data_IF_624710364807
#
_entry.id   IF_624710364807
#
_cell.length_a   1.000
_cell.length_b   1.000
_cell.length_c   1.000
_cell.angle_alpha   90.00
_cell.angle_beta   90.00
_cell.angle_gamma   90.00
#
_symmetry.space_group_name_H-M   'P 1'
#
loop_
_entity.id
_entity.type
_entity.pdbx_description
1 polymer ?
#
# COMPACT_ATOMS: atom_id res chain seq x y z
N UNK A 1 -31.49 -17.43 -0.94
CA UNK A 1 -30.19 -17.79 -1.41
C UNK A 1 -29.18 -18.73 -0.47
N UNK A 2 -29.49 -19.73 0.04
CA UNK A 2 -28.69 -20.56 1.00
C UNK A 2 -26.95 -20.25 0.58
N UNK A 3 -26.25 -20.10 1.61
CA UNK A 3 -24.75 -19.94 1.78
C UNK A 3 -24.35 -21.38 0.79
N UNK A 4 -24.73 -22.09 0.90
CA UNK A 4 -24.39 -23.65 0.11
C UNK A 4 -24.70 -23.42 -1.35
N UNK A 5 -25.67 -22.27 -2.21
CA UNK A 5 -26.17 -22.07 -3.59
C UNK A 5 -24.67 -21.17 -4.16
N UNK A 6 -24.50 -20.32 -3.07
CA UNK A 6 -23.54 -19.67 -3.35
C UNK A 6 -22.25 -20.57 -3.97
N UNK A 7 -21.89 -21.55 -2.38
CA UNK A 7 -20.85 -22.36 -2.77
C UNK A 7 -20.65 -23.14 -3.91
N UNK A 8 -21.81 -23.40 -4.35
CA UNK A 8 -22.32 -24.26 -5.97
C UNK A 8 -21.30 -23.24 -7.14
N UNK A 9 -22.39 -21.99 -7.27
CA UNK A 9 -21.98 -21.04 -8.00
C UNK A 9 -20.33 -21.25 -8.30
N UNK A 10 -20.01 -20.92 -6.90
CA UNK A 10 -18.38 -20.40 -6.92
C UNK A 10 -17.52 -22.48 -7.49
N UNK A 11 -18.14 -23.43 -7.17
CA UNK A 11 -17.72 -24.46 -7.72
C UNK A 11 -17.73 -24.85 -9.05
N UNK A 12 -18.63 -24.86 -9.45
CA UNK A 12 -19.20 -24.55 -10.77
C UNK A 12 -18.19 -23.96 -11.95
N UNK A 13 -17.59 -22.67 -12.02
CA UNK A 13 -16.90 -21.72 -12.24
C UNK A 13 -15.14 -22.30 -11.99
N UNK A 14 -15.24 -22.79 -10.94
CA UNK A 14 -13.94 -23.89 -10.51
C UNK A 14 -13.18 -24.94 -12.12
N UNK A 15 -14.22 -25.04 -12.78
CA UNK A 15 -13.77 -26.44 -14.29
C UNK A 15 -13.90 -25.35 -15.30
N UNK A 16 -14.66 -24.13 -15.23
CA UNK A 16 -14.02 -23.36 -16.61
C UNK A 16 -12.79 -22.69 -16.72
N UNK A 17 -12.79 -22.05 -15.32
CA UNK A 17 -11.28 -21.38 -15.42
C UNK A 17 -9.94 -21.77 -15.69
N UNK A 18 -10.32 -22.92 -15.62
CA UNK A 18 -8.63 -24.06 -15.31
C UNK A 18 -8.20 -24.14 -16.96
N UNK A 19 -8.91 -23.34 -17.89
CA UNK A 19 -8.15 -23.36 -18.85
C UNK A 19 -7.29 -22.32 -19.74
N UNK A 20 -5.71 -23.09 -20.08
CA UNK A 20 -4.95 -21.82 -20.11
C UNK A 20 -4.30 -21.28 -18.49
N UNK A 21 -3.24 -22.11 -18.32
CA UNK A 21 -2.36 -21.44 -17.07
C UNK A 21 -1.94 -19.96 -17.32
N UNK A 22 -2.57 -19.03 -16.98
CA UNK A 22 -2.10 -17.72 -17.36
C UNK A 22 -0.65 -17.36 -16.42
N UNK A 23 0.27 -16.87 -16.52
CA UNK A 23 1.04 -16.76 -15.52
C UNK A 23 1.15 -15.00 -15.39
N UNK A 24 1.16 -14.55 -14.80
CA UNK A 24 1.38 -13.06 -14.71
C UNK A 24 2.57 -12.87 -13.70
N UNK A 25 3.61 -12.38 -13.93
CA UNK A 25 4.81 -12.05 -13.44
C UNK A 25 5.21 -10.77 -13.08
N UNK A 26 5.37 -10.72 -11.79
CA UNK A 26 5.29 -9.37 -10.88
C UNK A 26 6.82 -9.07 -10.79
N UNK A 27 7.60 -7.80 -10.33
CA UNK A 27 8.32 -7.24 -9.32
C UNK A 27 8.05 -6.76 -8.34
N UNK A 28 8.65 -7.25 -7.18
CA UNK A 28 8.27 -6.35 -5.95
C UNK A 28 9.72 -5.16 -5.56
N UNK A 29 9.18 -4.18 -5.46
CA UNK A 29 10.94 -2.93 -4.95
C UNK A 29 10.94 -2.82 -3.41
N UNK A 30 11.91 -3.70 -2.92
CA UNK A 30 11.90 -3.69 -1.80
C UNK A 30 11.24 -4.85 -0.49
N UNK A 31 12.36 -5.76 0.00
CA UNK A 31 12.18 -6.79 0.94
C UNK A 31 12.13 -6.43 2.14
N UNK A 32 11.46 -5.61 2.94
CA UNK A 32 11.33 -5.13 4.25
C UNK A 32 10.24 -5.92 5.08
N UNK A 33 9.66 -5.39 5.74
CA UNK A 33 8.68 -5.94 6.81
C UNK A 33 7.70 -6.26 5.57
N UNK A 34 7.45 -5.09 4.88
CA UNK A 34 6.45 -5.06 4.53
C UNK A 34 6.17 -6.12 2.69
N UNK A 35 7.14 -5.99 2.20
CA UNK A 35 7.92 -6.37 0.70
C UNK A 35 7.91 -8.23 1.42
N UNK A 36 8.46 -8.46 2.33
CA UNK A 36 8.47 -9.52 2.75
C UNK A 36 7.39 -10.13 3.20
N UNK A 37 6.56 -9.95 3.68
CA UNK A 37 4.82 -10.20 3.70
C UNK A 37 4.18 -10.14 2.20
N UNK A 38 4.17 -9.50 1.67
CA UNK A 38 3.43 -9.53 -0.24
C UNK A 38 4.01 -10.77 -0.67
N UNK A 39 5.82 -10.90 -0.93
CA UNK A 39 5.89 -12.03 -1.12
C UNK A 39 5.30 -13.58 -0.29
N UNK A 40 5.32 -13.64 1.12
CA UNK A 40 5.29 -14.66 1.29
C UNK A 40 3.62 -15.18 1.38
N UNK A 41 2.61 -13.92 1.40
CA UNK A 41 1.16 -14.09 0.90
C UNK A 41 0.85 -14.26 -0.63
N UNK A 42 1.53 -14.48 -1.75
CA UNK A 42 1.54 -14.44 -2.74
C UNK A 42 2.20 -15.76 -2.76
N UNK A 43 2.55 -16.59 -2.10
CA UNK A 43 2.60 -17.68 -2.29
C UNK A 43 1.74 -18.90 -1.42
N UNK A 44 1.28 -18.22 -0.04
CA UNK A 44 0.09 -18.97 0.57
C UNK A 44 -1.09 -18.82 -0.24
N UNK A 45 -1.52 -17.79 -0.73
CA UNK A 45 -2.98 -17.52 -1.01
C UNK A 45 -3.01 -18.09 -3.08
N UNK A 46 -1.85 -18.82 -3.52
CA UNK A 46 -1.76 -18.91 -4.66
C UNK A 46 -3.08 -19.57 -5.38
N UNK A 47 -3.43 -20.66 -4.32
CA UNK A 47 -4.63 -21.38 -5.27
C UNK A 47 -6.08 -20.08 -5.64
N UNK A 48 -6.15 -18.90 -4.14
CA UNK A 48 -7.23 -18.13 -4.14
C UNK A 48 -7.05 -17.07 -5.04
N UNK A 49 -5.59 -16.53 -5.07
CA UNK A 49 -5.52 -15.68 -6.38
C UNK A 49 -5.81 -16.32 -7.66
N UNK A 50 -5.24 -17.21 -8.11
CA UNK A 50 -5.62 -18.05 -9.24
C UNK A 50 -6.85 -17.77 -9.47
N UNK A 51 -7.87 -18.87 -8.95
CA UNK A 51 -9.61 -18.68 -8.65
C UNK A 51 -10.14 -17.33 -8.76
N UNK A 52 -9.40 -16.34 -8.27
CA UNK A 52 -10.26 -15.12 -7.99
C UNK A 52 -10.03 -14.21 -9.26
N UNK A 53 -8.86 -14.73 -10.23
CA UNK A 53 -8.24 -13.71 -11.13
C UNK A 53 -8.23 -14.26 -12.21
N UNK A 54 -8.27 -15.35 -12.75
CA UNK A 54 -8.09 -16.10 -13.75
C UNK A 54 -6.04 -16.29 -13.49
N UNK A 55 -5.47 -16.21 -13.34
CA UNK A 55 -4.35 -16.09 -13.49
C UNK A 55 -3.39 -16.44 -12.39
N UNK A 56 -2.31 -17.27 -12.21
CA UNK A 56 -1.16 -17.55 -11.24
C UNK A 56 -0.49 -16.32 -10.82
N UNK A 57 -0.23 -15.65 -10.19
CA UNK A 57 0.74 -14.33 -10.02
C UNK A 57 2.16 -14.94 -9.50
N UNK A 58 3.04 -14.72 -9.99
CA UNK A 58 4.36 -15.43 -9.60
C UNK A 58 5.82 -14.17 -9.23
N UNK A 59 6.19 -14.13 -8.27
CA UNK A 59 7.51 -13.07 -7.76
C UNK A 59 8.49 -13.16 -8.37
N UNK A 60 8.80 -12.94 -9.91
CA UNK A 60 10.07 -13.09 -10.79
C UNK A 60 11.11 -12.44 -10.42
N UNK A 61 11.60 -11.40 -9.62
CA UNK A 61 12.40 -10.31 -9.22
C UNK A 61 11.83 -9.20 -7.48
N UNK A 62 13.08 -9.20 -7.32
CA UNK A 62 12.86 -8.40 -6.17
C UNK A 62 14.14 -7.33 -5.92
N UNK A 63 13.69 -6.48 -6.20
CA UNK A 63 15.01 -5.41 -5.91
C UNK A 63 15.28 -4.86 -4.75
N UNK A 64 16.71 -4.60 -4.35
CA UNK A 64 17.60 -4.54 -2.87
C UNK A 64 18.55 -3.82 -2.96
N UNK A 65 18.85 -3.47 -2.22
CA UNK A 65 20.06 -2.58 -1.96
C UNK A 65 21.29 -3.72 -1.86
N UNK A 66 21.75 -4.75 -0.98
CA UNK A 66 21.92 -5.72 -1.02
C UNK A 66 21.64 -7.25 -1.21
N UNK A 67 21.45 -7.64 -2.35
CA UNK A 67 21.34 -8.91 -2.68
C UNK A 67 22.19 -9.81 -2.22
N UNK A 68 23.37 -9.82 -1.32
CA UNK A 68 23.90 -11.14 -0.74
C UNK A 68 23.10 -11.05 1.06
N UNK A 69 22.48 -10.52 1.03
CA UNK A 69 21.71 -10.25 2.73
C UNK A 69 20.70 -11.32 2.19
N UNK A 70 20.99 -12.23 3.17
CA UNK A 70 19.61 -13.31 3.27
C UNK A 70 18.62 -13.13 4.05
N UNK A 71 17.64 -13.79 3.34
CA UNK A 71 16.05 -12.76 4.37
C UNK A 71 15.52 -14.72 3.60
N UNK A 72 14.87 -15.03 5.41
CA UNK A 72 14.39 -15.90 5.91
C UNK A 72 12.77 -16.07 4.70
N UNK A 73 13.15 -17.37 3.63
CA UNK A 73 11.23 -17.89 3.31
C UNK A 73 11.48 -16.97 1.91
N UNK A 74 12.70 -16.41 1.48
CA UNK A 74 12.75 -16.19 0.58
C UNK A 74 14.34 -16.45 -0.49
N UNK A 75 13.93 -17.28 -2.20
CA UNK A 75 15.04 -17.67 -2.63
C UNK A 75 15.66 -16.49 -2.98
N UNK A 76 17.08 -16.75 -3.25
CA UNK A 76 18.38 -16.12 -3.27
C UNK A 76 18.61 -15.23 -4.49
N UNK A 77 17.78 -16.41 -5.84
CA UNK A 77 17.99 -15.89 -6.79
C UNK A 77 16.83 -14.85 -7.59
N UNK A 78 16.20 -14.62 -6.54
CA UNK A 78 14.85 -13.46 -6.63
C UNK A 78 15.75 -12.04 -6.88
N UNK A 79 16.68 -11.88 -5.63
CA UNK A 79 17.19 -10.62 -5.42
C UNK A 79 18.49 -10.37 -6.79
N UNK A 80 17.72 -8.87 -6.85
CA UNK A 80 18.61 -7.59 -8.10
C UNK A 80 18.91 -6.78 -7.19
N UNK A 81 20.21 -5.97 -7.15
CA UNK A 81 20.46 -4.90 -7.33
C UNK A 81 19.84 -3.90 -8.54
N UNK A 82 19.90 -4.25 -9.79
CA UNK A 82 19.49 -4.12 -10.73
C UNK A 82 18.33 -3.67 -10.96
N UNK A 83 17.64 -2.23 -11.21
CA UNK A 83 16.46 -1.71 -11.84
C UNK A 83 16.44 -1.84 -13.41
N UNK A 84 17.55 -1.94 -13.82
CA UNK A 84 16.94 -2.20 -15.52
C UNK A 84 16.88 -3.50 -15.77
N UNK A 85 17.59 -4.37 -14.82
CA UNK A 85 16.68 -6.41 -15.26
C UNK A 85 15.34 -6.14 -14.65
N UNK A 86 14.94 -5.42 -13.93
CA UNK A 86 13.34 -5.40 -13.43
C UNK A 86 12.89 -4.73 -15.04
N UNK A 87 13.27 -3.62 -15.12
CA UNK A 87 12.26 -2.40 -16.27
C UNK A 87 12.24 -2.82 -17.44
N UNK A 88 13.50 -3.71 -18.28
CA UNK A 88 13.67 -4.37 -19.29
C UNK A 88 13.25 -5.86 -19.78
N UNK A 89 12.93 -6.31 -18.03
CA UNK A 89 12.59 -7.80 -18.64
C UNK A 89 10.62 -7.06 -18.87
N UNK A 90 10.40 -8.56 -20.32
CA UNK A 90 9.04 -8.22 -21.26
C UNK A 90 7.94 -8.74 -20.57
N UNK A 91 8.35 -9.73 -19.79
CA UNK A 91 7.33 -11.00 -18.88
C UNK A 91 7.05 -10.57 -17.49
N UNK A 92 7.99 -8.99 -16.83
CA UNK A 92 7.34 -8.74 -15.65
C UNK A 92 6.32 -7.52 -16.03
N UNK A 93 4.93 -8.07 -15.87
CA UNK A 93 3.98 -7.22 -15.89
C UNK A 93 3.53 -6.09 -14.93
N UNK A 94 3.86 -6.36 -13.84
CA UNK A 94 3.11 -5.84 -12.72
C UNK A 94 4.71 -5.18 -11.68
N UNK A 95 4.84 -4.54 -11.06
CA UNK A 95 5.32 -3.59 -10.38
C UNK A 95 5.00 -3.83 -8.88
N UNK A 96 5.35 -3.91 -7.92
CA UNK A 96 4.83 -3.96 -6.46
C UNK A 96 5.92 -2.70 -5.73
N UNK A 97 6.00 -1.54 -5.62
CA UNK A 97 6.91 -0.97 -4.98
C UNK A 97 6.35 -0.48 -3.76
N UNK A 98 6.67 -0.90 -2.72
CA UNK A 98 7.06 -1.10 -1.07
C UNK A 98 8.29 -0.76 -0.39
N UNK A 99 9.05 0.22 -1.18
CA UNK A 99 10.40 0.41 -0.45
C UNK A 99 10.07 1.51 0.48
N UNK A 100 9.66 2.20 0.40
CA UNK A 100 9.30 3.91 0.88
C UNK A 100 10.26 4.49 1.17
N UNK A 101 9.67 6.18 0.97
CA UNK A 101 10.73 7.52 0.23
C UNK A 101 10.13 7.41 -0.75
N UNK A 102 10.76 8.60 -1.53
CA UNK A 102 11.06 9.47 -2.06
C UNK A 102 10.94 9.08 -3.36
N UNK A 103 12.63 9.00 -3.24
CA UNK A 103 13.32 8.75 -4.23
C UNK A 103 14.20 7.73 -3.91
N UNK A 104 14.58 6.76 -4.64
CA UNK A 104 14.53 6.12 -6.26
C UNK A 104 12.88 5.48 -6.23
N UNK A 105 11.90 5.78 -5.46
CA UNK A 105 10.46 4.76 -5.91
C UNK A 105 10.37 5.35 -6.62
N UNK A 106 10.32 7.62 -6.78
CA UNK A 106 9.39 7.73 -8.00
C UNK A 106 9.85 7.64 -9.24
N UNK A 107 11.01 7.91 -9.07
CA UNK A 107 11.92 7.34 -10.46
C UNK A 107 11.09 5.81 -11.16
N UNK A 108 11.72 5.07 -10.07
CA UNK A 108 11.12 3.78 -10.38
C UNK A 108 9.87 3.03 -11.16
N UNK A 109 8.97 4.17 -10.27
CA UNK A 109 7.20 4.20 -10.74
C UNK A 109 6.88 4.65 -11.98
N UNK A 110 8.03 5.81 -12.16
CA UNK A 110 7.41 6.79 -13.65
C UNK A 110 8.25 5.84 -14.41
N UNK A 111 8.99 5.18 -14.36
CA UNK A 111 9.59 4.76 -15.68
C UNK A 111 9.00 3.13 -15.98
N UNK A 112 8.44 2.43 -14.94
CA UNK A 112 7.62 1.23 -14.67
C UNK A 112 6.03 1.56 -15.76
N UNK A 113 5.75 2.74 -15.38
CA UNK A 113 4.49 2.90 -16.36
C UNK A 113 4.66 3.27 -17.47
N UNK A 114 5.80 4.42 -18.04
CA UNK A 114 6.35 4.33 -18.97
C UNK A 114 6.88 2.94 -19.95
N UNK A 115 6.89 2.34 -19.40
CA UNK A 115 7.38 1.29 -19.93
C UNK A 115 6.15 0.21 -19.99
N UNK A 116 5.12 0.34 -19.45
CA UNK A 116 3.59 -0.14 -19.95
C UNK A 116 3.32 -0.95 -18.78
N UNK A 117 4.20 -1.19 -17.62
CA UNK A 117 3.92 -1.96 -16.55
C UNK A 117 2.71 -1.08 -15.50
N UNK A 118 2.04 -2.04 -15.35
CA UNK A 118 0.98 -2.02 -14.16
C UNK A 118 1.86 -1.71 -12.58
N UNK A 119 1.40 -0.77 -11.83
CA UNK A 119 2.14 -0.58 -10.82
C UNK A 119 1.04 -0.42 -9.92
N UNK A 120 1.89 -1.12 -8.39
CA UNK A 120 1.24 -1.15 -7.25
C UNK A 120 1.98 -0.52 -6.16
N UNK A 121 1.80 0.52 -5.49
CA UNK A 121 2.02 1.03 -4.18
C UNK A 121 1.59 1.33 -2.84
N UNK A 122 2.20 1.08 -2.07
CA UNK A 122 2.37 1.26 -0.45
C UNK A 122 2.61 2.93 0.17
N UNK A 123 3.35 3.53 -0.94
CA UNK A 123 4.63 4.22 -0.12
C UNK A 123 3.34 5.76 -0.37
N UNK A 124 2.46 5.82 0.81
CA UNK A 124 1.71 7.52 1.55
C UNK A 124 2.72 8.52 0.61
N UNK A 125 3.76 8.37 0.96
CA UNK A 125 4.97 10.00 1.08
C UNK A 125 5.12 10.44 -0.36
N UNK A 126 4.54 9.44 -1.04
CA UNK A 126 5.22 9.39 -2.74
C UNK A 126 4.08 10.15 -3.06
N UNK A 127 3.01 8.89 -2.73
CA UNK A 127 1.66 10.00 -3.20
C UNK A 127 1.40 11.08 -2.99
N UNK A 128 1.33 10.81 -1.34
CA UNK A 128 1.24 13.01 -0.69
C UNK A 128 1.55 13.92 -1.85
N UNK A 129 3.17 13.69 -2.20
CA UNK A 129 3.87 15.10 -2.79
C UNK A 129 3.58 14.54 -4.05
N UNK A 130 3.97 13.36 -5.14
CA UNK A 130 3.94 13.44 -6.37
C UNK A 130 2.68 12.67 -6.82
N UNK A 131 1.55 12.30 -6.40
CA UNK A 131 0.02 11.54 -6.59
C UNK A 131 0.02 12.26 -7.92
N UNK A 132 -0.23 13.55 -8.04
CA UNK A 132 -1.03 14.06 -9.27
C UNK A 132 -0.22 13.96 -10.66
N UNK A 133 0.96 13.96 -10.91
CA UNK A 133 2.02 13.94 -11.68
C UNK A 133 2.09 12.10 -12.12
N UNK A 134 1.89 11.51 -11.39
CA UNK A 134 1.86 10.00 -11.21
C UNK A 134 0.78 9.67 -12.16
N UNK A 135 -0.90 10.26 -11.82
CA UNK A 135 -1.69 9.40 -12.28
C UNK A 135 -1.85 9.77 -13.65
N UNK A 136 -1.45 11.19 -14.29
CA UNK A 136 -1.26 11.49 -15.19
C UNK A 136 -0.41 10.61 -16.31
N UNK A 137 0.77 10.11 -15.87
CA UNK A 137 1.69 9.07 -16.78
C UNK A 137 0.72 8.17 -16.24
N UNK A 138 0.29 7.74 -15.72
CA UNK A 138 -0.41 6.41 -15.70
C UNK A 138 -1.18 6.17 -16.32
N UNK A 139 -2.44 7.60 -16.64
CA UNK A 139 -3.07 8.16 -17.65
C UNK A 139 -2.99 7.73 -19.30
N UNK A 140 -2.09 8.25 -19.70
CA UNK A 140 -1.21 8.62 -20.54
C UNK A 140 -0.60 7.04 -21.01
N UNK A 141 -0.06 6.25 -20.30
CA UNK A 141 0.45 5.26 -20.73
C UNK A 141 -0.41 3.97 -20.36
N UNK A 142 -1.72 4.18 -20.39
CA UNK A 142 -3.12 3.43 -20.51
C UNK A 142 -2.66 2.37 -19.08
N UNK A 143 -1.73 2.66 -18.26
CA UNK A 143 -1.66 2.15 -17.07
C UNK A 143 -2.10 1.77 -15.39
N UNK A 144 -2.37 0.79 -15.12
CA UNK A 144 -3.28 0.98 -13.54
C UNK A 144 -1.79 1.41 -12.64
N UNK A 145 -2.30 2.75 -11.74
CA UNK A 145 -1.84 2.96 -10.64
C UNK A 145 -2.66 2.53 -9.12
N UNK A 146 -2.36 1.31 -8.38
CA UNK A 146 -2.81 0.83 -7.25
C UNK A 146 -2.49 1.41 -6.30
N UNK A 147 -2.97 1.68 -5.40
CA UNK A 147 -2.53 2.45 -4.03
C UNK A 147 -3.19 2.35 -2.79
N UNK A 148 -4.24 1.35 -2.65
CA UNK A 148 -4.91 1.11 -1.36
C UNK A 148 -3.93 0.99 -0.23
N UNK A 149 -2.68 0.17 -0.30
CA UNK A 149 -2.23 0.16 1.04
C UNK A 149 -1.60 1.10 1.57
N UNK A 150 -1.71 2.25 0.47
CA UNK A 150 -1.05 3.95 0.80
C UNK A 150 -2.16 4.44 1.49
N UNK A 151 -2.98 4.41 2.09
CA UNK A 151 -3.89 5.00 2.47
C UNK A 151 -4.91 4.06 3.53
N UNK A 152 -4.75 4.52 4.93
CA UNK A 152 -5.85 3.97 6.12
C UNK A 152 -5.20 2.60 6.39
N UNK A 153 -4.04 2.15 6.21
CA UNK A 153 -3.56 0.92 6.49
C UNK A 153 -4.04 0.17 6.07
N UNK A 154 -4.80 -1.26 6.51
CA UNK A 154 -5.19 -2.00 6.06
C UNK A 154 -6.85 -2.29 5.81
N UNK A 155 -7.17 -1.17 5.94
CA UNK A 155 -9.20 -0.58 6.02
C UNK A 155 -9.12 -0.44 4.59
N UNK A 156 -9.94 -1.13 3.32
CA UNK A 156 -10.06 -0.95 2.23
C UNK A 156 -11.25 0.32 2.05
N UNK A 157 -10.47 1.29 1.18
CA UNK A 157 -10.87 2.59 1.09
C UNK A 157 -11.12 3.59 -0.26
N UNK A 158 -9.99 3.11 -0.74
CA UNK A 158 -10.13 3.36 -2.07
C UNK A 158 -11.18 2.56 -3.57
N UNK A 159 -10.67 1.80 -3.32
CA UNK A 159 -11.61 0.86 -4.04
C UNK A 159 -13.58 1.11 -3.95
N UNK A 160 -13.56 0.78 -2.55
CA UNK A 160 -15.18 1.04 -2.49
C UNK A 160 -15.84 2.64 -3.15
N UNK A 161 -14.80 3.31 -3.02
CA UNK A 161 -14.74 5.01 -3.50
C UNK A 161 -15.04 4.98 -4.91
N UNK A 162 -14.23 4.37 -5.63
CA UNK A 162 -13.82 4.48 -6.96
C UNK A 162 -15.00 3.45 -7.56
N UNK A 163 -15.24 2.30 -6.94
CA UNK A 163 -16.24 1.26 -7.78
C UNK A 163 -17.71 1.18 -7.28
N UNK A 164 -17.98 0.97 -5.78
CA UNK A 164 -18.97 1.10 -5.67
C UNK A 164 -19.64 1.95 -5.21
N UNK A 165 -19.42 3.42 -5.38
CA UNK A 165 -20.00 4.56 -5.00
C UNK A 165 -19.97 5.37 -6.05
N UNK A 166 -19.07 4.61 -7.60
CA UNK A 166 -19.18 5.27 -8.95
C UNK A 166 -20.16 6.59 -9.11
N UNK A 167 -21.47 5.55 -8.57
CA UNK A 167 -22.98 6.40 -8.98
C UNK A 167 -23.30 7.43 -8.37
N UNK A 168 -22.60 7.69 -7.42
CA UNK A 168 -22.92 8.21 -6.02
C UNK A 168 -22.29 9.61 -5.79
N UNK A 169 -23.15 10.96 -5.48
CA UNK A 169 -22.39 11.98 -5.61
C UNK A 169 -21.82 12.25 -4.00
N UNK A 170 -20.53 11.96 -3.81
CA UNK A 170 -20.14 12.09 -2.50
C UNK A 170 -19.79 13.54 -1.89
N UNK A 171 -20.79 13.88 -1.11
CA UNK A 171 -20.65 15.04 -0.24
C UNK A 171 -19.70 15.43 0.68
N UNK A 172 -19.12 14.71 1.75
CA UNK A 172 -18.59 14.46 2.23
C UNK A 172 -18.03 13.33 2.95
N UNK A 173 -16.47 13.21 2.87
CA UNK A 173 -15.55 11.99 4.21
C UNK A 173 -15.38 12.23 5.30
N UNK A 174 -15.70 11.07 6.34
CA UNK A 174 -14.96 11.90 7.64
C UNK A 174 -14.62 10.32 8.10
N UNK A 175 -13.04 10.59 8.87
CA UNK A 175 -12.97 9.62 9.40
C UNK A 175 -11.91 9.48 10.18
N UNK A 176 -11.06 8.30 11.02
CA UNK A 176 -9.75 8.54 11.59
C UNK A 176 -8.48 7.81 10.34
N UNK A 177 -7.96 8.72 10.14
CA UNK A 177 -7.36 8.34 8.98
C UNK A 177 -5.54 8.05 9.79
N UNK A 178 -5.45 8.38 11.28
CA UNK A 178 -4.10 7.99 11.81
C UNK A 178 -4.14 7.72 13.04
N UNK A 179 -4.39 6.70 13.55
CA UNK A 179 -4.38 5.67 15.13
C UNK A 179 -3.31 6.65 15.67
N UNK A 180 -2.03 7.08 15.53
CA UNK A 180 -1.26 7.14 16.93
C UNK A 180 -1.67 8.97 17.00
N UNK A 181 -2.33 9.58 16.22
CA UNK A 181 -2.49 10.96 16.50
C UNK A 181 -3.98 11.39 16.82
N UNK A 182 -4.91 10.07 16.49
CA UNK A 182 -6.10 9.68 17.32
C UNK A 182 -5.99 9.46 18.48
N UNK A 183 -5.45 8.56 19.23
CA UNK A 183 -4.59 7.93 20.82
C UNK A 183 -4.06 9.31 21.33
N UNK A 184 -3.26 10.08 20.52
CA UNK A 184 -2.81 11.28 21.76
C UNK A 184 -3.49 12.34 22.01
N UNK A 185 -4.98 12.74 20.69
CA UNK A 185 -6.42 13.68 20.73
C UNK A 185 -7.22 13.01 21.65
N UNK A 186 -6.95 11.81 21.59
CA UNK A 186 -8.16 10.92 22.91
C UNK A 186 -7.68 11.62 24.33
N UNK A 187 -6.17 11.31 24.82
CA UNK A 187 -5.63 11.27 25.79
C UNK A 187 -5.83 12.74 26.23
N UNK A 188 -5.25 14.03 25.36
CA UNK A 188 -5.08 14.94 25.68
C UNK A 188 -6.87 15.66 25.89
N UNK A 189 -7.62 14.83 25.13
CA UNK A 189 -9.16 15.14 25.58
C UNK A 189 -9.74 14.82 27.04
N UNK A 190 -9.52 13.38 27.21
CA UNK A 190 -10.10 12.27 28.10
C UNK A 190 -9.55 12.65 29.35
N UNK A 191 -7.86 12.72 29.43
CA UNK A 191 -7.13 12.46 30.79
C UNK A 191 -6.47 14.36 30.62
N UNK A 192 -6.55 15.09 30.02
CA UNK A 192 -5.87 16.36 29.97
C UNK A 192 -4.36 16.64 30.05
N UNK A 193 -3.84 15.42 29.25
CA UNK A 193 -2.25 15.28 29.14
C UNK A 193 -1.66 16.23 28.22
N UNK A 194 -0.88 16.71 28.72
CA UNK A 194 -0.01 18.04 27.55
C UNK A 194 0.35 16.84 26.28
N UNK A 195 0.21 17.60 25.26
CA UNK A 195 1.16 16.99 24.07
C UNK A 195 2.45 16.20 24.48
N UNK A 196 3.16 17.27 25.11
CA UNK A 196 4.84 17.01 24.91
C UNK A 196 5.01 15.81 25.90
N UNK A 197 3.78 15.56 26.97
CA UNK A 197 4.10 14.71 27.71
C UNK A 197 3.86 13.43 27.05
N UNK A 198 2.80 13.25 26.50
CA UNK A 198 2.07 11.99 25.27
C UNK A 198 3.25 11.65 24.23
N UNK A 199 3.49 12.67 23.79
CA UNK A 199 4.97 12.43 22.76
C UNK A 199 5.90 11.78 23.23
N UNK A 200 6.62 12.03 24.19
CA UNK A 200 7.44 11.73 25.06
C UNK A 200 7.51 10.47 25.51
N UNK A 201 6.13 9.91 26.56
CA UNK A 201 5.72 8.82 26.32
C UNK A 201 5.28 7.29 25.70
N UNK A 202 4.80 8.20 24.34
CA UNK A 202 4.79 7.55 23.03
C UNK A 202 5.90 6.64 22.16
N UNK A 203 7.00 7.73 22.68
CA UNK A 203 8.43 7.83 21.62
C UNK A 203 8.99 6.57 22.54
N UNK A 204 9.19 6.67 23.57
CA UNK A 204 9.72 5.50 24.29
C UNK A 204 8.92 4.26 24.50
N UNK A 205 7.89 4.14 24.00
CA UNK A 205 6.98 3.21 23.60
C UNK A 205 7.12 2.40 22.30
N UNK A 206 6.95 3.29 21.42
CA UNK A 206 6.59 3.08 20.35
C UNK A 206 8.31 3.08 19.36
N UNK A 207 9.33 3.12 20.90
CA UNK A 207 10.47 3.59 19.91
C UNK A 207 10.77 2.24 19.11
N UNK A 208 10.66 1.01 19.23
CA UNK A 208 10.68 -0.12 18.08
C UNK A 208 9.72 0.04 17.10
N UNK A 209 9.54 1.05 16.27
CA UNK A 209 8.78 1.85 14.82
C UNK A 209 9.58 2.92 14.76
N UNK A 210 10.29 3.49 13.98
CA UNK A 210 10.93 4.17 13.66
C UNK A 210 9.52 5.51 12.77
N UNK A 211 9.05 6.37 13.54
CA UNK A 211 8.01 7.29 13.23
C UNK A 211 8.95 7.92 12.24
N UNK A 212 8.52 8.65 10.89
CA UNK A 212 9.16 9.22 10.17
C UNK A 212 9.15 10.30 10.60
N UNK A 213 10.47 11.30 10.50
CA UNK A 213 10.29 12.48 10.71
C UNK A 213 9.37 13.69 10.35
N UNK A 214 8.91 13.48 9.41
CA UNK A 214 7.77 14.35 8.30
C UNK A 214 6.64 14.06 9.01
N UNK A 215 6.18 12.45 9.85
CA UNK A 215 4.64 12.58 10.46
C UNK A 215 5.15 13.87 11.81
N UNK A 216 5.96 13.52 12.25
CA UNK A 216 6.61 14.50 13.69
C UNK A 216 6.11 16.01 12.99
N UNK A 217 6.70 16.45 11.37
CA UNK A 217 7.11 18.02 11.76
C UNK A 217 5.49 18.28 10.65
N UNK A 218 4.50 17.17 10.27
CA UNK A 218 2.91 17.42 10.30
C UNK A 218 2.10 17.91 11.01
N UNK A 219 2.74 16.95 12.13
CA UNK A 219 2.02 16.75 13.82
C UNK A 219 2.50 18.22 14.32
N UNK A 220 3.46 18.59 13.91
CA UNK A 220 4.17 20.37 14.80
C UNK A 220 3.55 21.47 14.16
N UNK A 221 3.36 20.90 13.29
CA UNK A 221 2.81 22.35 12.27
C UNK A 221 1.48 22.69 12.56
N UNK A 222 0.38 21.22 12.98
CA UNK A 222 -1.23 21.15 12.42
C UNK A 222 -1.06 21.65 14.25
N UNK A 223 -0.11 21.12 15.41
CA UNK A 223 -0.57 21.41 16.64
C UNK A 223 -0.29 23.06 16.93
N UNK A 224 0.15 23.92 15.74
CA UNK A 224 0.37 25.44 16.28
C UNK A 224 -0.60 26.26 15.01
N UNK A 225 -1.59 25.68 14.86
CA UNK A 225 -2.59 25.81 13.92
C UNK A 225 -3.89 26.69 14.99
N UNK A 226 -3.88 27.49 14.93
CA UNK A 226 -5.64 28.35 15.70
C UNK A 226 -6.75 27.64 15.57
N UNK A 227 -6.69 26.33 14.81
CA UNK A 227 -8.04 25.74 14.38
C UNK A 227 -8.14 24.79 15.29
N UNK A 228 -6.79 24.50 16.39
CA UNK A 228 -6.84 23.43 17.03
C UNK A 228 -6.91 23.84 18.68
N UNK A 229 -7.98 24.57 18.93
CA UNK A 229 -8.49 25.59 20.20
C UNK A 229 -9.38 23.90 20.74
N UNK A 230 -8.95 23.77 22.08
CA UNK A 230 -10.15 22.74 22.76
C UNK A 230 -11.63 22.73 22.41
N UNK A 231 -11.83 24.22 22.62
CA UNK A 231 -13.14 24.35 22.09
C UNK A 231 -14.13 24.17 21.13
N UNK A 232 -13.37 23.82 20.31
CA UNK A 232 -14.17 22.81 18.67
C UNK A 232 -13.88 21.81 18.81
N UNK A 233 -13.39 20.63 20.03
CA UNK A 233 -13.32 19.47 19.92
C UNK A 233 -14.74 19.00 21.02
N UNK A 234 -15.39 19.58 21.36
CA UNK A 234 -16.70 19.14 22.20
C UNK A 234 -17.82 20.11 21.72
N UNK A 235 -18.87 19.03 21.24
CA UNK A 235 -19.80 19.47 21.17
C UNK A 235 -20.45 19.31 22.46
N UNK A 236 -21.72 20.71 22.65
CA UNK A 236 -22.09 20.58 23.89
C UNK A 236 -23.54 19.35 24.39
#
# INVERSE_FOLDING_TARGET
MEIEEIGRCYGTMRGEIMGENRKIYAALLGAGTVGSGVYKLAGMQEEDICLKTGAQLEIKKILVRNPGKLREGIPQELFTDSWQEILEDPEIQIVIEVMGGIEPARTYVEEAMKAGKQVVTANKDLLAEYGDPLFEIATENKCDLQFEAAVAGAIPIIRPLRQSLAGSQLTEIMGIVNGTTNYILTKMSEEGMGFRKLWIWLRDWVMRRQIPQRMWKAMMRDARSPLWHPSLLVPE
#
